data_IF_908032966546
#
_entry.id   IF_908032966546
#
_cell.length_a   1.000
_cell.length_b   1.000
_cell.length_c   1.000
_cell.angle_alpha   90.00
_cell.angle_beta   90.00
_cell.angle_gamma   90.00
#
_symmetry.space_group_name_H-M   'P 1'
#
loop_
_entity.id
_entity.type
_entity.pdbx_description
1 polymer ?
#
# COMPACT_ATOMS: atom_id res chain seq x y z
N UNK A 1 -18.06 -27.42 -17.05
CA UNK A 1 -17.55 -26.50 -16.40
C UNK A 1 -18.37 -25.11 -16.70
N UNK A 2 -19.19 -24.64 -16.21
CA UNK A 2 -20.04 -24.05 -15.96
C UNK A 2 -19.67 -22.58 -16.45
N UNK A 3 -20.27 -21.92 -17.36
CA UNK A 3 -19.79 -20.70 -18.00
C UNK A 3 -20.00 -19.39 -16.66
N UNK A 4 -18.75 -18.73 -16.70
CA UNK A 4 -18.80 -18.11 -15.90
C UNK A 4 -19.82 -16.77 -15.93
N UNK A 5 -21.03 -16.55 -15.56
CA UNK A 5 -22.25 -15.83 -15.78
C UNK A 5 -21.03 -14.38 -15.79
N UNK A 6 -21.94 -13.71 -15.93
CA UNK A 6 -21.36 -12.02 -16.09
C UNK A 6 -22.16 -11.90 -14.61
N UNK A 7 -21.61 -11.39 -13.62
CA UNK A 7 -22.11 -11.11 -12.30
C UNK A 7 -21.89 -9.50 -12.38
N UNK A 8 -23.36 -9.28 -11.88
CA UNK A 8 -23.91 -8.00 -11.97
C UNK A 8 -22.85 -7.15 -10.98
N UNK A 9 -22.43 -6.01 -12.03
CA UNK A 9 -21.38 -5.03 -10.82
C UNK A 9 -21.77 -5.00 -9.46
N UNK A 10 -22.96 -5.06 -9.15
CA UNK A 10 -23.63 -4.43 -7.62
C UNK A 10 -22.98 -5.77 -6.77
N UNK A 11 -22.96 -7.08 -7.39
CA UNK A 11 -22.56 -8.43 -6.82
C UNK A 11 -21.25 -8.72 -6.01
N UNK A 12 -20.37 -7.84 -7.20
CA UNK A 12 -19.08 -7.79 -7.21
C UNK A 12 -18.50 -6.57 -6.10
N UNK A 13 -19.37 -5.30 -6.25
CA UNK A 13 -18.88 -4.71 -5.55
C UNK A 13 -19.45 -4.89 -4.00
N UNK A 14 -20.91 -5.56 -4.01
CA UNK A 14 -21.15 -6.14 -1.71
C UNK A 14 -20.08 -7.11 -1.86
N UNK A 15 -19.22 -8.05 -2.84
CA UNK A 15 -18.22 -8.75 -2.70
C UNK A 15 -17.64 -8.83 -1.76
N UNK A 16 -16.61 -7.89 -3.22
CA UNK A 16 -14.96 -7.43 -3.21
C UNK A 16 -15.16 -6.44 -1.39
N UNK A 17 -16.17 -5.46 -1.18
CA UNK A 17 -16.30 -4.55 -0.16
C UNK A 17 -16.49 -5.35 1.09
N UNK A 18 -16.96 -6.25 1.40
CA UNK A 18 -17.40 -7.55 1.98
C UNK A 18 -16.10 -8.25 2.73
N UNK A 19 -15.52 -8.87 1.68
CA UNK A 19 -14.24 -9.25 1.42
C UNK A 19 -13.17 -8.98 2.27
N UNK A 20 -13.05 -7.56 1.50
CA UNK A 20 -12.10 -6.54 2.10
C UNK A 20 -12.04 -6.17 3.80
N UNK A 21 -13.27 -6.00 4.05
CA UNK A 21 -13.87 -5.62 5.47
C UNK A 21 -13.28 -6.91 6.25
N UNK A 22 -13.70 -8.11 5.68
CA UNK A 22 -13.30 -9.39 6.78
C UNK A 22 -11.96 -9.60 6.84
N UNK A 23 -11.07 -9.31 5.38
CA UNK A 23 -9.38 -9.06 5.53
C UNK A 23 -8.91 -8.35 6.54
N UNK A 24 -9.74 -6.88 6.53
CA UNK A 24 -8.90 -5.98 7.75
C UNK A 24 -9.47 -6.14 8.83
N UNK A 25 -10.34 -6.91 9.07
CA UNK A 25 -10.74 -7.61 10.45
C UNK A 25 -9.64 -8.39 10.98
N UNK A 26 -10.04 -9.86 9.73
CA UNK A 26 -8.60 -10.56 10.42
C UNK A 26 -7.43 -10.28 10.29
N UNK A 27 -6.95 -9.62 9.54
CA UNK A 27 -5.62 -9.39 10.17
C UNK A 27 -5.11 -8.35 10.71
N UNK A 28 -6.01 -7.09 11.23
CA UNK A 28 -6.09 -6.22 12.06
C UNK A 28 -4.88 -6.40 13.48
N UNK A 29 -5.64 -7.74 14.01
CA UNK A 29 -4.83 -8.34 15.06
C UNK A 29 -3.02 -8.01 14.84
N UNK A 30 -2.90 -8.39 13.54
CA UNK A 30 -1.50 -8.34 12.86
C UNK A 30 -0.61 -7.33 12.97
N UNK A 31 -1.62 -6.39 12.45
CA UNK A 31 -1.11 -5.02 12.27
C UNK A 31 -1.41 -4.17 13.46
N UNK A 32 -2.31 -4.87 15.06
CA UNK A 32 -2.16 -4.25 16.15
C UNK A 32 -1.05 -4.46 16.97
N UNK A 33 -0.72 -5.76 16.96
CA UNK A 33 0.43 -5.99 17.20
C UNK A 33 1.85 -5.69 16.41
N UNK A 34 1.83 -5.33 15.30
CA UNK A 34 3.23 -4.42 14.26
C UNK A 34 3.40 -3.41 15.14
N UNK A 35 1.76 -2.51 15.26
CA UNK A 35 1.93 -1.42 15.71
C UNK A 35 2.41 -1.26 17.03
N UNK A 36 1.92 -2.18 17.86
CA UNK A 36 2.69 -2.06 19.41
C UNK A 36 3.63 -1.87 19.19
N UNK A 37 4.37 -3.31 19.21
CA UNK A 37 5.80 -3.59 18.82
C UNK A 37 6.93 -2.68 18.18
N UNK A 38 6.04 -1.70 17.38
CA UNK A 38 6.75 -0.12 16.65
C UNK A 38 6.96 1.00 17.69
N UNK A 39 6.07 1.14 18.89
CA UNK A 39 6.20 2.34 19.33
C UNK A 39 6.31 1.95 21.23
N UNK A 40 6.23 0.47 21.38
CA UNK A 40 6.26 0.79 22.61
C UNK A 40 7.73 0.75 23.19
N UNK A 41 8.56 0.58 22.67
CA UNK A 41 10.36 0.68 22.81
C UNK A 41 10.94 -0.43 23.28
N UNK A 42 10.09 -1.08 23.80
CA UNK A 42 10.63 -2.64 24.66
C UNK A 42 9.89 -3.76 23.32
N UNK A 43 11.41 -4.30 22.68
CA UNK A 43 11.54 -5.75 22.28
C UNK A 43 10.48 -6.83 22.69
N UNK A 44 9.07 -6.53 22.57
CA UNK A 44 8.51 -7.66 23.79
C UNK A 44 8.09 -8.08 21.82
N UNK A 45 8.09 -9.93 22.37
CA UNK A 45 7.50 -10.50 21.43
C UNK A 45 6.07 -10.66 20.92
N UNK A 46 5.83 -10.59 19.72
CA UNK A 46 4.47 -10.13 19.28
C UNK A 46 3.99 -11.67 19.72
N UNK A 47 3.96 -12.79 20.57
CA UNK A 47 3.31 -13.35 21.29
C UNK A 47 2.85 -12.99 22.64
N UNK A 48 4.22 -12.39 23.40
CA UNK A 48 3.91 -11.66 24.59
C UNK A 48 2.91 -10.43 24.46
N UNK A 49 2.61 -9.67 23.45
CA UNK A 49 1.68 -8.58 23.18
C UNK A 49 0.37 -9.13 22.88
N UNK A 50 0.36 -10.34 22.02
CA UNK A 50 -0.91 -10.50 22.39
C UNK A 50 -1.97 -10.86 23.98
N UNK A 51 -0.95 -12.29 24.34
CA UNK A 51 -1.20 -13.10 25.84
C UNK A 51 -1.59 -11.33 26.64
N UNK A 52 -0.81 -10.22 26.80
CA UNK A 52 -1.17 -9.37 28.17
C UNK A 52 -1.83 -8.66 27.70
N UNK A 53 -2.25 -8.19 26.45
CA UNK A 53 -3.13 -7.22 25.79
C UNK A 53 -4.86 -8.52 25.78
N UNK A 54 -4.76 -9.31 26.17
CA UNK A 54 -5.94 -10.21 26.47
C UNK A 54 -6.07 -10.72 27.32
N UNK A 55 -4.53 -10.46 28.39
CA UNK A 55 -4.96 -10.67 30.09
C UNK A 55 -5.74 -9.12 30.34
N UNK A 56 -5.34 -8.18 29.66
CA UNK A 56 -5.65 -6.85 30.32
C UNK A 56 -6.68 -6.01 29.78
N UNK A 57 -7.30 -6.23 28.52
CA UNK A 57 -7.56 -5.13 27.69
C UNK A 57 -9.07 -6.52 27.04
N UNK A 58 -9.16 -7.91 27.38
CA UNK A 58 -9.73 -9.13 26.57
C UNK A 58 -9.53 -9.02 24.93
N UNK A 59 -10.39 -9.93 24.61
CA UNK A 59 -10.18 -9.82 22.59
C UNK A 59 -10.65 -8.89 21.65
N UNK A 60 -11.11 -7.59 22.43
CA UNK A 60 -11.77 -6.17 21.86
C UNK A 60 -10.35 -5.35 22.20
N UNK A 61 -9.59 -5.64 23.05
CA UNK A 61 -8.40 -4.83 23.56
C UNK A 61 -7.31 -4.77 21.86
N UNK A 62 -7.46 -6.17 20.99
CA UNK A 62 -6.60 -6.24 19.96
C UNK A 62 -7.36 -5.70 18.89
N UNK A 63 -8.53 -5.04 19.02
CA UNK A 63 -8.97 -4.40 18.45
C UNK A 63 -9.21 -2.55 18.18
N UNK A 64 -8.32 -2.16 19.35
CA UNK A 64 -7.90 -0.88 19.69
C UNK A 64 -7.36 0.26 18.62
N UNK A 65 -8.05 0.95 18.22
CA UNK A 65 -7.53 1.58 16.96
C UNK A 65 -7.66 1.69 15.43
N UNK A 66 -8.60 0.46 15.96
CA UNK A 66 -8.94 0.24 14.44
C UNK A 66 -9.94 1.39 13.58
N UNK A 67 -10.39 1.94 14.08
CA UNK A 67 -11.20 3.13 13.65
C UNK A 67 -9.95 4.02 13.10
N UNK A 68 -9.02 4.44 13.81
CA UNK A 68 -8.20 4.97 13.31
C UNK A 68 -7.40 4.75 11.95
N UNK A 69 -7.44 3.43 12.01
CA UNK A 69 -6.63 2.74 10.47
C UNK A 69 -7.75 3.12 9.66
N UNK A 70 -9.38 2.87 9.56
CA UNK A 70 -10.24 2.84 8.59
C UNK A 70 -10.21 4.55 8.42
N UNK A 71 -10.42 5.23 9.26
CA UNK A 71 -10.48 6.87 8.98
C UNK A 71 -9.46 6.69 8.03
N UNK A 72 -8.12 6.54 8.43
CA UNK A 72 -7.29 6.93 7.82
C UNK A 72 -6.89 6.32 5.86
N UNK A 73 -7.76 5.27 5.86
CA UNK A 73 -7.43 4.92 4.86
C UNK A 73 -8.74 5.01 3.76
N UNK A 74 -9.50 5.65 4.28
CA UNK A 74 -10.72 6.21 3.82
C UNK A 74 -10.63 7.65 3.21
N UNK A 75 -9.23 8.19 4.37
CA UNK A 75 -8.92 9.80 3.92
C UNK A 75 -8.18 9.84 2.54
N UNK A 76 -7.14 8.45 2.66
CA UNK A 76 -6.15 8.22 1.75
C UNK A 76 -7.44 7.96 0.35
N UNK A 77 -8.44 7.29 0.42
CA UNK A 77 -9.42 6.74 -0.73
C UNK A 77 -9.82 7.76 -1.09
N UNK A 78 -10.36 8.63 -0.33
CA UNK A 78 -11.14 10.26 -0.63
C UNK A 78 -10.42 10.95 -1.57
N UNK A 79 -9.40 11.15 -1.30
CA UNK A 79 -8.17 12.26 -2.15
C UNK A 79 -7.69 11.48 -3.13
N UNK A 80 -7.88 10.18 -3.26
CA UNK A 80 -7.84 9.58 -4.64
C UNK A 80 -8.35 9.66 -5.56
N UNK A 81 -10.53 9.36 -5.11
CA UNK A 81 -10.92 9.20 -5.76
C UNK A 81 -11.73 11.09 -6.27
N UNK A 82 -11.31 11.42 -5.70
CA UNK A 82 -11.66 12.93 -6.11
C UNK A 82 -10.68 13.79 -7.16
N UNK A 83 -9.36 13.23 -6.48
CA UNK A 83 -8.62 13.69 -7.94
C UNK A 83 -8.62 13.33 -8.63
N UNK A 84 -8.50 12.06 -9.17
CA UNK A 84 -9.11 11.00 -9.99
C UNK A 84 -10.10 11.45 -11.23
N UNK A 85 -11.45 11.54 -10.37
CA UNK A 85 -12.58 12.29 -11.37
C UNK A 85 -11.64 13.58 -11.76
N UNK A 86 -11.41 14.09 -11.03
CA UNK A 86 -10.80 15.59 -11.21
C UNK A 86 -10.14 15.72 -12.73
N UNK A 87 -8.84 14.82 -12.64
CA UNK A 87 -7.98 14.70 -13.55
C UNK A 87 -8.98 14.34 -14.70
N UNK A 88 -9.75 13.25 -14.91
CA UNK A 88 -10.50 12.31 -15.76
C UNK A 88 -11.23 13.39 -16.60
N UNK A 89 -11.61 13.86 -15.81
CA UNK A 89 -12.63 15.61 -16.18
C UNK A 89 -11.62 16.49 -17.16
N UNK A 90 -10.88 17.01 -16.58
CA UNK A 90 -9.80 17.77 -17.31
C UNK A 90 -9.11 17.23 -18.28
N UNK A 91 -8.92 15.71 -18.70
CA UNK A 91 -8.39 15.01 -19.83
C UNK A 91 -9.70 14.07 -20.64
N UNK A 92 -10.76 14.38 -20.46
CA UNK A 92 -11.86 14.15 -21.65
C UNK A 92 -12.07 14.99 -22.57
N UNK A 93 -12.36 14.06 -23.47
CA UNK A 93 -12.49 14.54 -25.27
C UNK A 93 -13.39 15.79 -24.65
N UNK A 94 -13.98 15.89 -26.49
CA UNK A 94 -15.06 16.58 -26.58
C UNK A 94 -16.47 15.82 -26.64
N UNK A 95 -16.30 14.84 -26.44
CA UNK A 95 -17.47 13.69 -26.52
C UNK A 95 -17.31 13.58 -24.50
N UNK A 96 -16.41 13.57 -23.83
CA UNK A 96 -16.76 13.03 -22.18
C UNK A 96 -16.41 11.94 -22.24
N UNK A 97 -15.13 11.18 -23.10
CA UNK A 97 -14.57 9.66 -23.01
C UNK A 97 -12.79 9.99 -23.13
N UNK A 98 -12.73 8.83 -21.69
CA UNK A 98 -11.34 9.71 -21.51
C UNK A 98 -10.84 7.70 -21.81
N UNK A 99 -9.49 8.26 -22.94
CA UNK A 99 -9.11 7.00 -23.57
C UNK A 99 -8.36 6.41 -21.75
N UNK A 100 -7.87 5.00 -22.49
CA UNK A 100 -7.09 4.11 -21.64
C UNK A 100 -5.80 5.02 -21.31
N UNK A 101 -4.79 5.53 -22.11
CA UNK A 101 -4.01 6.56 -22.10
C UNK A 101 -4.06 7.61 -21.30
N UNK A 102 -5.43 8.00 -21.29
CA UNK A 102 -5.38 9.43 -20.43
C UNK A 102 -6.27 9.28 -19.04
N UNK A 103 -6.90 7.68 -18.72
CA UNK A 103 -6.99 7.48 -17.47
C UNK A 103 -5.59 7.01 -16.87
N UNK A 104 -4.39 6.68 -17.90
CA UNK A 104 -3.58 6.42 -16.83
C UNK A 104 -3.22 7.09 -16.52
N UNK A 105 -2.73 8.60 -17.08
CA UNK A 105 -2.41 9.78 -17.07
C UNK A 105 -3.40 10.87 -15.42
N UNK A 106 -4.24 10.34 -15.26
CA UNK A 106 -5.41 11.18 -14.45
C UNK A 106 -4.90 9.71 -13.19
N UNK A 107 -5.20 8.76 -13.28
CA UNK A 107 -4.88 7.63 -12.29
C UNK A 107 -3.19 8.15 -12.04
N UNK A 108 -2.10 8.42 -12.61
CA UNK A 108 -0.71 8.75 -12.38
C UNK A 108 -0.75 10.11 -11.33
N UNK A 109 -1.73 10.95 -11.95
CA UNK A 109 -1.97 12.28 -11.35
C UNK A 109 -2.68 12.10 -10.03
N UNK A 110 -3.65 11.23 -9.72
CA UNK A 110 -4.19 11.69 -8.55
C UNK A 110 -3.45 10.85 -7.47
N UNK A 111 -2.85 9.84 -7.99
CA UNK A 111 -1.71 8.87 -7.05
C UNK A 111 -0.68 10.23 -6.53
N UNK A 112 -0.45 10.64 -7.45
CA UNK A 112 0.48 11.73 -7.19
C UNK A 112 0.22 13.10 -5.94
N UNK A 113 -1.27 13.57 -6.40
CA UNK A 113 -2.21 13.91 -4.98
C UNK A 113 -2.12 13.53 -3.82
N UNK A 114 -2.43 12.10 -4.04
CA UNK A 114 -2.47 11.02 -2.49
C UNK A 114 -0.99 10.96 -2.01
N UNK A 115 -0.11 11.08 -2.68
CA UNK A 115 1.26 11.11 -1.84
C UNK A 115 1.41 12.69 -1.42
N UNK A 116 0.80 13.46 -1.64
CA UNK A 116 1.09 14.76 -1.16
C UNK A 116 0.33 14.87 0.04
N UNK A 117 -0.94 14.75 0.05
CA UNK A 117 -2.32 15.26 0.79
C UNK A 117 -2.37 14.08 2.19
N UNK A 118 -1.92 12.79 1.99
CA UNK A 118 -2.24 12.02 2.47
C UNK A 118 -1.20 10.89 2.82
N UNK A 119 -0.68 10.08 2.06
CA UNK A 119 0.49 9.29 2.16
C UNK A 119 2.03 10.23 2.94
N UNK A 120 2.60 11.26 2.35
CA UNK A 120 3.99 11.04 3.10
C UNK A 120 4.00 12.58 4.37
N UNK A 121 2.34 12.69 4.42
CA UNK A 121 1.97 12.95 5.94
C UNK A 121 1.92 12.04 7.19
N UNK A 122 0.99 11.13 6.70
CA UNK A 122 0.85 9.59 7.74
C UNK A 122 2.38 9.02 7.77
N UNK A 123 3.02 8.48 6.76
CA UNK A 123 4.33 8.18 6.64
C UNK A 123 5.23 8.62 7.45
N UNK A 124 5.57 9.50 6.85
CA UNK A 124 6.84 10.57 7.74
C UNK A 124 6.59 10.64 9.26
N UNK A 125 5.00 10.88 9.92
CA UNK A 125 4.93 11.08 11.06
C UNK A 125 5.24 9.59 11.86
N UNK A 126 4.62 8.83 11.36
CA UNK A 126 4.65 7.03 11.73
C UNK A 126 6.07 6.75 11.60
N UNK A 127 6.72 6.98 10.27
CA UNK A 127 8.22 6.34 10.50
C UNK A 127 9.18 7.36 11.73
N UNK A 128 8.62 8.53 11.95
CA UNK A 128 9.80 9.42 13.26
C UNK A 128 8.93 9.23 14.38
N UNK A 129 7.66 8.58 14.86
CA UNK A 129 7.61 7.94 15.73
C UNK A 129 8.28 6.66 16.49
N UNK A 130 8.13 5.84 14.79
CA UNK A 130 8.83 3.98 15.31
C UNK A 130 10.23 3.99 15.62
N UNK A 131 10.82 5.26 15.01
CA UNK A 131 12.48 5.53 15.06
C UNK A 131 12.39 5.88 16.42
N UNK A 132 11.62 6.97 16.95
CA UNK A 132 11.94 7.38 18.19
C UNK A 132 11.44 6.85 19.07
N UNK A 133 10.81 5.58 19.23
CA UNK A 133 10.21 4.37 19.98
C UNK A 133 11.30 3.90 20.42
N UNK A 134 12.49 3.47 19.32
CA UNK A 134 13.24 2.72 19.63
C UNK A 134 14.37 3.09 20.70
N UNK A 135 14.56 4.06 20.35
CA UNK A 135 15.69 4.77 21.34
C UNK A 135 15.35 4.75 22.87
N UNK A 136 16.63 4.54 23.18
CA UNK A 136 16.57 4.27 24.84
C UNK A 136 15.61 5.56 26.17
N UNK A 137 15.20 6.42 25.43
CA UNK A 137 14.67 7.68 26.19
C UNK A 137 13.70 8.01 25.23
N UNK A 138 12.50 7.48 24.71
CA UNK A 138 11.82 7.85 23.51
C UNK A 138 10.87 9.34 23.89
N UNK A 139 11.07 10.53 23.03
CA UNK A 139 10.58 11.96 23.31
C UNK A 139 9.23 11.92 23.19
N UNK A 140 8.54 11.16 21.74
CA UNK A 140 7.27 11.39 21.70
C UNK A 140 6.54 10.31 22.79
N UNK A 141 5.30 11.35 23.12
CA UNK A 141 4.44 10.60 23.91
C UNK A 141 3.12 9.84 23.38
N UNK A 142 3.10 9.88 21.81
CA UNK A 142 2.31 9.87 21.54
C UNK A 142 1.82 10.44 19.89
N UNK A 143 1.05 9.83 19.44
CA UNK A 143 0.48 10.52 17.31
C UNK A 143 0.79 12.15 17.43
N UNK A 144 -0.29 12.66 18.56
CA UNK A 144 -0.53 14.11 18.53
C UNK A 144 0.49 14.75 18.79
N UNK A 145 0.88 14.33 20.40
CA UNK A 145 2.35 14.69 20.76
C UNK A 145 3.30 15.13 19.94
N UNK A 146 4.02 13.70 19.04
CA UNK A 146 4.53 13.09 18.83
C UNK A 146 4.77 14.66 16.76
N UNK A 147 3.34 14.63 16.71
CA UNK A 147 2.94 15.61 15.30
C UNK A 147 3.30 16.90 16.11
N UNK A 148 2.92 17.53 17.35
CA UNK A 148 2.95 18.09 17.48
C UNK A 148 4.67 19.04 17.95
N UNK A 149 5.28 18.16 18.12
CA UNK A 149 6.43 18.18 18.04
C UNK A 149 7.60 18.21 16.94
N UNK A 150 6.93 17.37 15.99
CA UNK A 150 8.05 17.74 14.64
C UNK A 150 7.33 18.72 14.05
N UNK A 151 6.10 19.55 13.90
CA UNK A 151 5.80 20.82 13.72
C UNK A 151 6.71 22.07 14.29
N UNK A 152 6.83 21.82 15.56
CA UNK A 152 7.74 22.77 16.45
C UNK A 152 9.21 22.66 16.33
N UNK A 153 9.38 21.78 15.92
CA UNK A 153 11.21 21.36 16.19
C UNK A 153 11.70 21.51 14.08
N UNK A 154 10.60 21.28 13.48
CA UNK A 154 11.34 21.19 12.40
C UNK A 154 10.60 21.69 11.06
N UNK A 155 9.06 22.11 11.21
CA UNK A 155 7.84 22.76 11.17
C UNK A 155 7.25 21.71 9.91
N UNK A 156 6.86 22.37 8.73
CA UNK A 156 5.88 21.19 7.67
C UNK A 156 6.61 21.01 7.06
N UNK A 157 7.84 21.14 6.81
CA UNK A 157 9.20 20.74 5.78
C UNK A 157 9.66 19.34 6.54
N UNK A 158 9.37 19.00 7.98
CA UNK A 158 9.57 18.05 8.97
C UNK A 158 8.09 16.77 8.52
N UNK A 159 7.09 17.07 7.84
CA UNK A 159 6.34 16.75 7.58
C UNK A 159 6.27 15.57 6.39
N UNK A 160 6.87 16.52 5.40
CA UNK A 160 6.92 16.58 3.87
C UNK A 160 8.30 16.21 3.70
N UNK A 161 9.28 15.59 4.32
CA UNK A 161 10.69 15.03 3.78
C UNK A 161 10.39 13.71 3.44
N UNK A 162 11.23 13.64 2.15
CA UNK A 162 10.73 12.47 1.63
C UNK A 162 9.72 12.27 0.64
N UNK A 163 8.90 13.42 0.45
CA UNK A 163 8.36 13.76 -0.51
C UNK A 163 8.71 13.41 -1.92
N UNK A 164 9.20 13.18 -2.35
CA UNK A 164 10.14 13.20 -3.51
C UNK A 164 10.59 11.68 -4.40
N UNK A 165 10.76 10.92 -3.20
CA UNK A 165 11.28 9.52 -3.09
C UNK A 165 9.89 8.80 -3.29
N UNK A 166 9.00 9.52 -2.47
CA UNK A 166 7.38 8.86 -2.62
C UNK A 166 6.08 9.18 -3.40
N UNK A 167 6.76 10.41 -4.21
CA UNK A 167 6.59 10.30 -5.53
C UNK A 167 6.82 9.62 -6.68
N UNK A 168 7.90 9.65 -6.97
CA UNK A 168 9.36 8.82 -7.94
C UNK A 168 8.29 7.54 -7.41
N UNK A 169 8.72 6.73 -6.59
CA UNK A 169 7.96 5.59 -6.45
C UNK A 169 6.64 5.20 -6.67
N UNK A 170 5.82 6.25 -6.07
CA UNK A 170 4.43 5.96 -7.02
C UNK A 170 4.07 6.44 -8.67
N UNK A 171 4.91 6.91 -9.35
CA UNK A 171 5.22 7.03 -10.69
C UNK A 171 5.96 5.63 -11.39
N UNK A 172 6.89 5.30 -10.58
CA UNK A 172 7.86 4.41 -11.14
C UNK A 172 6.64 2.93 -10.98
N UNK A 173 5.99 2.73 -10.01
CA UNK A 173 5.37 2.02 -9.73
C UNK A 173 3.89 1.76 -10.71
N UNK A 174 3.47 2.75 -10.55
CA UNK A 174 2.27 2.41 -11.87
C UNK A 174 2.78 2.08 -13.39
N UNK A 175 4.10 3.56 -13.74
CA UNK A 175 4.75 2.56 -14.47
C UNK A 175 5.00 1.19 -15.12
N UNK A 176 5.69 1.11 -14.21
CA UNK A 176 6.75 -0.43 -14.06
C UNK A 176 5.23 -1.56 -14.50
N UNK A 177 4.39 -1.14 -13.55
CA UNK A 177 3.52 -1.98 -13.29
C UNK A 177 2.83 -2.36 -14.64
N UNK A 178 2.23 -1.42 -15.16
CA UNK A 178 1.45 -1.29 -16.72
C UNK A 178 2.49 -1.69 -17.74
N UNK A 179 3.40 -1.14 -17.49
CA UNK A 179 4.34 -1.30 -18.80
C UNK A 179 4.65 -3.01 -18.88
N UNK A 180 4.96 -3.62 -17.68
CA UNK A 180 5.22 -5.32 -17.74
C UNK A 180 4.04 -6.06 -18.11
N UNK A 181 3.03 -5.74 -17.39
CA UNK A 181 1.36 -6.52 -17.66
C UNK A 181 0.98 -6.12 -18.53
N UNK A 182 1.63 -5.10 -19.45
CA UNK A 182 0.73 -5.13 -21.04
C UNK A 182 1.44 -5.33 -21.80
N UNK A 183 2.86 -5.41 -21.74
CA UNK A 183 4.16 -6.29 -23.02
C UNK A 183 4.16 -7.57 -22.74
N UNK A 184 3.93 -8.41 -21.38
CA UNK A 184 3.29 -9.42 -21.10
C UNK A 184 2.07 -10.17 -21.66
N UNK A 185 1.10 -9.37 -21.68
CA UNK A 185 -0.20 -9.39 -21.91
C UNK A 185 -0.23 -9.74 -23.42
N UNK A 186 0.24 -8.60 -24.13
CA UNK A 186 0.25 -8.78 -25.86
C UNK A 186 1.49 -9.85 -26.34
N UNK A 187 2.37 -10.08 -25.53
CA UNK A 187 3.14 -10.92 -25.90
C UNK A 187 2.85 -12.36 -25.88
N UNK A 188 1.74 -12.75 -25.27
CA UNK A 188 0.61 -14.12 -24.97
C UNK A 188 0.12 -14.37 -25.97
N UNK A 189 -0.81 -12.95 -26.17
CA UNK A 189 -1.96 -12.56 -27.13
C UNK A 189 -1.16 -12.75 -28.60
N UNK A 190 0.09 -12.07 -28.68
CA UNK A 190 0.41 -12.38 -30.32
C UNK A 190 0.64 -13.82 -30.62
N UNK A 191 0.84 -14.61 -29.35
CA UNK A 191 1.12 -16.19 -29.80
C UNK A 191 0.42 -16.97 -29.78
N UNK A 192 -1.51 -16.52 -29.43
CA UNK A 192 -2.23 -17.01 -29.20
C UNK A 192 -3.10 -16.78 -31.12
N UNK A 193 -4.39 -17.69 -30.80
CA UNK A 193 -4.79 -17.34 -32.42
C UNK A 193 -5.52 -15.96 -32.14
N UNK A 194 -6.13 -15.28 -33.03
CA UNK A 194 -6.96 -13.75 -32.86
C UNK A 194 -8.25 -14.33 -32.50
N UNK A 195 -8.94 -13.66 -31.52
CA UNK A 195 -10.06 -13.76 -30.65
C UNK A 195 -10.05 -14.44 -29.26
N UNK A 196 -9.16 -15.19 -28.96
CA UNK A 196 -9.02 -15.70 -27.65
C UNK A 196 -9.06 -14.87 -26.85
N UNK A 197 -9.76 -14.87 -25.19
CA UNK A 197 -9.39 -14.12 -24.23
C UNK A 197 -8.30 -15.17 -23.57
N UNK A 198 -7.56 -14.74 -22.70
CA UNK A 198 -6.63 -15.26 -22.18
C UNK A 198 -7.08 -16.40 -20.59
N UNK A 199 -7.36 -17.25 -20.35
CA UNK A 199 -7.39 -17.99 -19.65
C UNK A 199 -6.93 -16.97 -18.20
N UNK A 200 -7.83 -17.59 -17.43
CA UNK A 200 -7.53 -16.80 -15.83
C UNK A 200 -6.56 -17.11 -15.48
N UNK A 201 -5.86 -18.13 -15.45
CA UNK A 201 -4.53 -18.58 -14.93
C UNK A 201 -3.39 -18.32 -15.62
N UNK A 202 -3.16 -17.31 -16.97
CA UNK A 202 -1.87 -17.09 -17.63
C UNK A 202 -2.35 -15.89 -17.22
N UNK A 203 -3.66 -14.99 -17.36
CA UNK A 203 -3.43 -13.78 -17.05
C UNK A 203 -3.12 -13.33 -15.23
N UNK A 204 -3.36 -14.58 -14.49
CA UNK A 204 -2.82 -14.62 -12.92
C UNK A 204 -1.56 -14.48 -12.74
N UNK A 205 -0.84 -15.26 -13.64
CA UNK A 205 0.61 -15.32 -13.90
C UNK A 205 1.60 -14.40 -14.36
N UNK A 206 0.97 -13.54 -15.32
CA UNK A 206 1.59 -12.34 -15.89
C UNK A 206 1.15 -11.07 -14.98
N UNK A 207 -0.09 -10.86 -14.20
CA UNK A 207 -0.49 -10.17 -12.76
C UNK A 207 1.05 -10.85 -11.99
N UNK A 208 1.49 -11.93 -11.50
CA UNK A 208 1.99 -11.74 -10.29
C UNK A 208 3.38 -11.82 -11.29
N UNK A 209 4.06 -11.38 -12.56
CA UNK A 209 5.37 -11.47 -12.76
C UNK A 209 5.52 -10.04 -12.75
N UNK A 210 4.57 -9.71 -13.29
CA UNK A 210 4.80 -7.78 -13.51
C UNK A 210 4.49 -6.95 -11.70
N UNK A 211 4.13 -7.93 -10.79
CA UNK A 211 4.13 -7.61 -9.59
C UNK A 211 5.77 -7.64 -9.05
N UNK A 212 6.16 -8.72 -9.49
CA UNK A 212 7.40 -9.12 -8.83
C UNK A 212 8.47 -8.18 -9.27
N UNK A 213 8.31 -8.04 -10.61
CA UNK A 213 8.88 -6.89 -11.31
C UNK A 213 9.00 -5.40 -10.62
N UNK A 214 7.67 -5.04 -10.63
CA UNK A 214 7.52 -3.91 -9.61
C UNK A 214 8.02 -4.00 -8.66
N UNK A 215 8.01 -4.49 -7.38
CA UNK A 215 9.02 -4.62 -6.30
C UNK A 215 9.73 -4.72 -6.79
N UNK A 216 10.77 -5.36 -7.75
CA UNK A 216 12.10 -5.32 -7.52
C UNK A 216 12.59 -3.88 -8.32
N UNK A 217 11.86 -3.62 -8.79
CA UNK A 217 12.02 -2.04 -9.51
C UNK A 217 12.18 -1.23 -8.90
N UNK A 218 11.08 -0.93 -8.17
CA UNK A 218 10.86 0.40 -6.87
C UNK A 218 11.39 -0.37 -5.51
N UNK A 219 12.09 -1.20 -5.40
CA UNK A 219 13.25 -1.34 -3.91
C UNK A 219 13.94 -0.06 -3.43
N UNK A 220 14.41 0.41 -4.52
CA UNK A 220 15.47 1.21 -4.16
C UNK A 220 14.78 2.64 -3.85
N UNK A 221 13.68 3.09 -4.09
CA UNK A 221 13.06 4.11 -4.07
C UNK A 221 12.62 4.14 -2.82
N UNK A 222 11.75 2.58 -2.09
CA UNK A 222 11.54 2.48 -0.59
C UNK A 222 12.66 2.61 -0.08
N UNK A 223 13.89 1.98 0.01
CA UNK A 223 15.06 2.39 0.68
C UNK A 223 15.21 3.47 0.94
N UNK A 224 15.34 4.44 -0.17
CA UNK A 224 15.42 6.22 -0.24
C UNK A 224 14.46 6.90 0.76
N UNK A 225 13.35 6.62 0.61
CA UNK A 225 12.01 7.05 1.06
C UNK A 225 12.07 6.67 2.67
N UNK A 226 12.48 5.50 3.17
CA UNK A 226 12.63 5.31 4.58
C UNK A 226 13.91 5.84 4.92
N UNK A 227 14.74 5.62 4.63
CA UNK A 227 15.91 6.42 4.73
C UNK A 227 15.42 8.11 4.91
N UNK A 228 15.02 8.57 4.26
CA UNK A 228 15.00 10.23 3.75
C UNK A 228 13.35 10.23 4.95
N UNK A 229 12.71 9.62 5.44
CA UNK A 229 11.61 9.80 5.80
C UNK A 229 12.13 9.34 8.23
N UNK A 230 13.20 9.27 8.01
CA UNK A 230 13.41 8.90 9.42
C UNK A 230 14.48 10.01 10.37
N UNK A 231 14.23 10.22 11.62
CA UNK A 231 14.58 11.08 12.45
C UNK A 231 15.73 11.81 12.35
N UNK A 232 17.18 10.94 12.49
CA UNK A 232 18.26 11.11 11.69
C UNK A 232 18.20 11.66 10.48
N UNK A 233 17.48 11.98 9.07
CA UNK A 233 17.54 12.53 8.13
C UNK A 233 17.84 13.34 7.69
N UNK A 234 17.95 14.37 9.23
CA UNK A 234 17.84 15.95 8.95
C UNK A 234 19.62 15.97 8.91
N UNK A 235 20.31 15.36 9.60
CA UNK A 235 21.71 15.63 9.95
C UNK A 235 22.38 14.84 9.10
N UNK A 236 22.02 13.63 8.06
CA UNK A 236 22.87 12.59 7.96
C UNK A 236 22.55 12.74 6.42
N UNK A 237 21.57 13.51 5.73
CA UNK A 237 21.13 13.85 4.14
C UNK A 237 20.74 15.04 3.79
N UNK A 238 21.65 15.56 2.72
CA UNK A 238 20.69 16.99 2.25
C UNK A 238 20.10 16.68 1.52
N UNK A 239 19.54 15.89 0.42
CA UNK A 239 18.73 15.33 -0.75
C UNK A 239 18.63 14.05 -0.73
N UNK A 240 17.34 13.90 -1.70
CA UNK A 240 17.42 12.04 -1.97
C UNK A 240 18.51 11.64 -2.66
N UNK A 241 18.82 12.44 -3.63
CA UNK A 241 19.71 12.11 -4.49
C UNK A 241 21.39 11.69 -3.71
N UNK A 242 21.96 12.78 -2.91
CA UNK A 242 22.90 12.78 -1.79
C UNK A 242 22.22 11.35 -0.52
N UNK A 243 21.20 10.79 -0.27
CA UNK A 243 20.96 9.74 0.33
C UNK A 243 21.24 8.75 -0.62
N UNK A 244 20.79 8.47 -1.65
CA UNK A 244 21.10 7.77 -3.37
C UNK A 244 22.67 7.05 -3.40
N UNK A 245 23.45 8.03 -3.46
CA UNK A 245 25.04 8.38 -3.38
C UNK A 245 25.78 8.03 -2.43
N UNK A 246 25.09 8.09 -0.78
CA UNK A 246 25.95 7.78 0.46
C UNK A 246 25.26 6.24 0.21
N UNK A 247 24.15 5.68 -0.29
CA UNK A 247 23.87 4.37 0.06
C UNK A 247 24.94 3.63 -0.54
N UNK A 248 25.05 4.32 -2.03
CA UNK A 248 25.54 3.72 -3.07
C UNK A 248 27.25 2.94 -2.66
N UNK A 249 27.87 4.76 -2.16
CA UNK A 249 28.98 4.40 -1.71
C UNK A 249 29.86 3.78 -0.54
N UNK A 250 29.04 3.86 0.13
CA UNK A 250 29.46 3.61 2.00
C UNK A 250 28.48 2.39 2.16
N UNK A 251 27.68 2.08 1.88
CA UNK A 251 26.84 0.54 2.26
C UNK A 251 27.14 -0.40 1.00
N UNK A 252 27.18 -0.28 0.00
CA UNK A 252 26.94 -0.71 -1.39
C UNK A 252 25.69 -0.81 -2.16
N UNK A 253 25.60 -1.69 -2.92
CA UNK A 253 24.72 -1.48 -4.01
C UNK A 253 23.52 -2.33 -3.96
N UNK A 254 23.94 -3.46 -2.98
CA UNK A 254 22.83 -4.60 -2.82
C UNK A 254 21.72 -3.91 -1.74
N UNK A 255 22.76 -2.61 -0.86
CA UNK A 255 21.55 -2.21 0.37
C UNK A 255 20.42 -1.58 -0.09
N UNK A 256 20.03 -1.28 -1.41
CA UNK A 256 19.11 -1.21 -2.27
C UNK A 256 17.89 -1.66 -2.60
N UNK A 257 18.54 -3.41 -2.23
CA UNK A 257 17.17 -4.46 -2.10
C UNK A 257 17.14 -4.98 -0.84
N UNK A 258 17.27 -4.32 0.09
CA UNK A 258 17.08 -4.50 1.69
C UNK A 258 15.62 -4.62 1.88
N UNK A 259 15.21 -5.77 2.62
CA UNK A 259 13.94 -5.47 2.82
C UNK A 259 12.67 -6.28 1.66
N UNK A 260 13.30 -6.76 0.74
CA UNK A 260 12.74 -6.85 -0.78
C UNK A 260 11.68 -8.27 0.12
N UNK A 261 12.63 -9.46 0.50
CA UNK A 261 11.89 -10.69 1.39
C UNK A 261 10.52 -10.10 1.66
N UNK A 262 10.47 -9.46 2.91
CA UNK A 262 9.39 -9.15 4.02
C UNK A 262 8.42 -8.26 3.36
N UNK A 263 8.70 -7.36 2.25
CA UNK A 263 7.85 -6.58 0.82
C UNK A 263 7.16 -7.89 0.17
N UNK A 264 8.07 -8.96 -0.64
CA UNK A 264 7.11 -9.74 -1.28
C UNK A 264 6.34 -10.76 -0.31
N UNK A 265 6.38 -11.16 1.04
CA UNK A 265 5.87 -11.85 1.63
C UNK A 265 4.18 -11.30 2.36
N UNK A 266 4.83 -10.11 2.13
CA UNK A 266 3.37 -9.38 2.66
C UNK A 266 2.66 -9.27 1.21
N UNK A 267 3.28 -8.84 0.15
CA UNK A 267 2.62 -9.27 -1.67
C UNK A 267 1.67 -10.58 -1.25
N UNK A 268 2.46 -11.69 -1.48
CA UNK A 268 1.34 -12.83 -1.28
C UNK A 268 0.92 -13.43 -0.24
N UNK A 269 1.57 -12.73 1.01
CA UNK A 269 0.08 -12.90 2.39
C UNK A 269 -1.26 -12.26 2.25
N UNK A 270 -0.85 -11.25 1.53
CA UNK A 270 -2.15 -10.03 1.79
C UNK A 270 -3.15 -10.55 -0.19
N UNK A 271 -2.35 -10.65 -0.70
CA UNK A 271 -2.86 -11.18 -1.83
C UNK A 271 -3.39 -12.27 -1.71
N UNK A 272 -2.78 -13.25 -1.09
CA UNK A 272 -3.91 -15.02 -0.89
C UNK A 272 -4.72 -14.71 0.07
N UNK A 273 -4.62 -14.06 0.95
CA UNK A 273 -5.98 -13.90 2.13
C UNK A 273 -7.43 -12.94 1.17
N UNK A 274 -6.74 -12.32 0.51
CA UNK A 274 -7.86 -11.16 -0.32
C UNK A 274 -8.76 -12.06 -1.26
N UNK A 275 -8.02 -12.90 -2.20
CA UNK A 275 -8.33 -14.01 -3.15
C UNK A 275 -9.54 -14.97 -2.20
N UNK A 276 -8.56 -15.88 -1.06
CA UNK A 276 -9.31 -16.92 -0.85
C UNK A 276 -10.85 -16.28 0.42
N UNK A 277 -10.43 -14.85 0.74
CA UNK A 277 -11.66 -14.34 1.10
C UNK A 277 -12.78 -13.75 0.04
N UNK A 278 -12.64 -13.46 -0.35
CA UNK A 278 -13.34 -13.09 -1.86
C UNK A 278 -14.09 -14.35 -2.71
N UNK A 279 -13.29 -15.77 -2.77
CA UNK A 279 -14.04 -16.33 -3.45
C UNK A 279 -15.49 -17.29 -2.53
N UNK A 280 -14.65 -17.20 -1.05
CA UNK A 280 -15.79 -18.14 -0.22
C UNK A 280 -17.21 -17.57 0.12
N UNK A 281 -16.48 -15.62 -0.12
CA UNK A 281 -18.17 -14.53 -0.44
C UNK A 281 -18.79 -14.60 -1.08
N UNK A 282 -17.98 -15.37 -2.75
CA UNK A 282 -19.20 -14.77 -3.76
C UNK A 282 -19.76 -16.26 -3.27
N UNK A 283 -19.05 -17.38 -2.77
CA UNK A 283 -20.28 -19.04 -2.72
C UNK A 283 -21.07 -18.57 -1.79
N UNK A 284 -21.07 -18.08 -0.59
CA UNK A 284 -21.57 -17.53 0.25
C UNK A 284 -22.96 -16.62 -0.18
N UNK A 285 -22.81 -15.46 -1.06
CA UNK A 285 -23.67 -14.99 -1.50
C UNK A 285 -24.37 -15.68 -2.36
N UNK A 286 -23.76 -16.44 -3.56
CA UNK A 286 -23.99 -17.14 -4.50
C UNK A 286 -25.70 -18.24 -4.35
N UNK A 287 -25.09 -18.54 -2.58
CA UNK A 287 -25.95 -19.94 -1.94
C UNK A 287 -27.23 -18.94 -1.63
N UNK A 288 -26.78 -17.50 -0.76
CA UNK A 288 -28.10 -16.99 -0.23
C UNK A 288 -29.27 -16.65 -1.48
N UNK A 289 -28.68 -15.93 -2.98
CA UNK A 289 -29.27 -15.60 -3.83
C UNK A 289 -30.04 -17.00 -4.73
N UNK A 290 -30.13 -18.05 -4.22
CA UNK A 290 -30.91 -19.25 -4.57
C UNK A 290 -29.99 -19.50 -6.08
N UNK A 291 -29.12 -19.21 -6.50
CA UNK A 291 -27.94 -19.19 -8.02
C UNK A 291 -27.30 -20.13 -7.46
N UNK A 292 -27.06 -21.28 -7.06
CA UNK A 292 -26.27 -22.81 -6.71
C UNK A 292 -27.44 -24.15 -6.97
N UNK A 293 -27.95 -24.49 -8.23
CA UNK A 293 -28.22 -25.17 -8.69
C UNK A 293 -27.33 -25.78 -9.68
#
# INVERSE_FOLDING_TARGET
MAPFQKEKPLHSILAGTTAGAIEAFATYPTEFVKTRSQFDGKRESPITIIRETLKTKGVFGLYSGCTALIVGNAAKAGVRFVTYDHFKHLLADSEGKVSAPRSLLAGLGAGMMEAIFAVTPSETIKTKLIDDAKRPNPQYRGLLHGTASIVRQEGIQGIYRGLFPVMMRQGANSAVRFTTYSTLKQFVLGAARPGQTLPTTITFGIGAIAGLVTVYTTMPLDVIKTRMQSLGARAQYKNSFHCAYRIFTEEGVFRFWTGTTPRLTRLVLSGGITFTVYENMIRLIGRIAGTET
#
